data_IF_455490563376
#
_entry.id   IF_455490563376
#
_cell.length_a   1.000
_cell.length_b   1.000
_cell.length_c   1.000
_cell.angle_alpha   90.00
_cell.angle_beta   90.00
_cell.angle_gamma   90.00
#
_symmetry.space_group_name_H-M   'P 1'
#
loop_
_entity.id
_entity.type
_entity.pdbx_description
1 polymer ?
#
# COMPACT_ATOMS: atom_id res chain seq x y z
N UNK A 1 42.44 16.36 -19.13
CA UNK A 1 42.62 14.88 -19.28
C UNK A 1 41.10 13.93 -20.08
N UNK A 2 40.93 13.63 -20.98
CA UNK A 2 39.28 13.43 -21.98
C UNK A 2 38.86 12.57 -20.83
N UNK A 3 37.47 12.79 -20.76
CA UNK A 3 36.47 11.82 -20.43
C UNK A 3 35.35 11.61 -21.22
N UNK A 4 34.89 10.32 -21.19
CA UNK A 4 33.59 9.77 -21.65
C UNK A 4 32.59 9.05 -21.52
N UNK A 5 31.39 8.85 -21.12
CA UNK A 5 30.39 7.71 -20.89
C UNK A 5 30.11 6.90 -22.36
N UNK A 6 30.49 5.55 -22.15
CA UNK A 6 30.07 4.53 -22.68
C UNK A 6 28.97 3.48 -22.48
N UNK A 7 28.45 3.51 -21.97
CA UNK A 7 27.36 3.01 -21.57
C UNK A 7 26.75 4.08 -20.55
N UNK A 8 25.19 4.24 -21.32
CA UNK A 8 23.94 5.24 -20.49
C UNK A 8 22.59 3.86 -20.98
N UNK A 9 22.55 3.40 -20.37
CA UNK A 9 20.34 2.51 -20.36
C UNK A 9 20.16 2.94 -19.62
N UNK A 10 18.78 2.31 -19.50
CA UNK A 10 17.27 2.12 -18.51
C UNK A 10 16.92 1.28 -18.52
N UNK A 11 16.36 0.32 -18.11
CA UNK A 11 15.73 -0.82 -17.34
C UNK A 11 14.76 -0.28 -16.65
N UNK A 12 13.31 -1.01 -16.76
CA UNK A 12 12.40 -1.35 -15.68
C UNK A 12 12.27 -2.92 -15.53
N UNK A 13 12.02 -2.68 -14.42
CA UNK A 13 11.52 -4.25 -13.28
C UNK A 13 10.26 -4.78 -14.06
N UNK A 14 9.14 -3.99 -14.08
CA UNK A 14 7.97 -4.30 -14.24
C UNK A 14 7.43 -3.40 -15.79
N UNK A 15 6.41 -3.62 -16.34
CA UNK A 15 5.68 -3.06 -17.08
C UNK A 15 4.86 -2.19 -16.91
N UNK A 16 3.93 -2.32 -15.77
CA UNK A 16 2.59 -2.15 -15.36
C UNK A 16 2.98 -1.57 -13.39
N UNK A 17 2.18 -0.64 -12.98
CA UNK A 17 2.15 -0.10 -11.91
C UNK A 17 0.90 0.14 -11.77
N UNK A 18 0.39 0.88 -10.65
CA UNK A 18 -0.81 1.34 -10.43
C UNK A 18 -0.95 2.83 -10.32
N UNK A 19 -2.07 3.29 -10.97
CA UNK A 19 -1.84 4.96 -11.02
C UNK A 19 -2.00 5.76 -9.65
N UNK A 20 -1.93 5.12 -7.97
CA UNK A 20 -2.57 6.07 -7.00
C UNK A 20 -1.87 7.00 -6.54
N UNK A 21 -1.00 7.16 -7.21
CA UNK A 21 0.39 7.67 -6.73
C UNK A 21 1.56 7.34 -5.63
N UNK A 22 0.98 6.29 -4.60
CA UNK A 22 1.60 6.04 -4.14
C UNK A 22 2.71 4.34 -4.58
N UNK A 23 2.08 3.81 -5.46
CA UNK A 23 2.76 2.61 -6.00
C UNK A 23 3.92 2.93 -6.99
N UNK A 24 5.41 3.18 -6.68
CA UNK A 24 6.37 2.58 -7.73
C UNK A 24 6.74 1.28 -8.23
N UNK A 25 7.10 1.63 -9.27
CA UNK A 25 7.90 1.14 -10.66
C UNK A 25 9.54 1.31 -10.57
N UNK A 26 10.19 0.18 -10.16
CA UNK A 26 11.42 0.18 -9.97
C UNK A 26 12.38 0.53 -11.53
N UNK A 27 13.01 1.50 -11.84
CA UNK A 27 13.95 1.62 -12.64
C UNK A 27 15.15 1.94 -12.44
N UNK A 28 16.23 1.19 -13.33
CA UNK A 28 17.11 1.28 -13.70
C UNK A 28 18.24 1.30 -14.56
N UNK A 29 19.20 2.11 -13.98
CA UNK A 29 20.07 3.30 -14.95
C UNK A 29 21.20 2.68 -14.76
N UNK A 30 21.87 2.19 -15.69
CA UNK A 30 23.40 1.95 -15.56
C UNK A 30 24.42 3.07 -16.38
N UNK A 31 25.53 3.30 -15.82
CA UNK A 31 26.40 4.72 -16.37
C UNK A 31 27.89 4.03 -16.51
N UNK A 32 28.55 3.98 -17.02
CA UNK A 32 29.84 3.56 -17.47
C UNK A 32 30.73 4.87 -17.70
N UNK A 33 31.17 5.80 -16.86
CA UNK A 33 31.80 6.59 -17.24
C UNK A 33 33.55 6.48 -17.46
N UNK A 34 34.32 6.89 -18.43
CA UNK A 34 35.24 6.62 -18.35
C UNK A 34 36.10 7.68 -18.84
N UNK A 35 38.07 7.78 -18.45
CA UNK A 35 39.12 8.78 -18.66
C UNK A 35 40.16 7.90 -19.03
N UNK A 36 40.62 8.73 -20.30
CA UNK A 36 41.73 8.13 -21.32
C UNK A 36 42.92 8.77 -20.37
N UNK A 37 43.85 7.59 -19.85
CA UNK A 37 45.13 7.88 -18.51
C UNK A 37 46.12 6.50 -19.49
N UNK A 38 47.07 6.90 -19.51
CA UNK A 38 48.27 6.45 -20.03
C UNK A 38 48.30 5.52 -21.72
N UNK A 39 47.28 6.27 -22.27
CA UNK A 39 47.11 5.45 -23.90
C UNK A 39 45.84 4.40 -23.41
N UNK A 40 45.04 4.37 -22.07
CA UNK A 40 44.04 3.45 -21.97
C UNK A 40 42.74 3.87 -21.04
N UNK A 41 41.59 3.75 -21.66
CA UNK A 41 40.42 3.91 -21.51
C UNK A 41 40.08 3.65 -20.31
N UNK A 42 40.46 4.04 -18.88
CA UNK A 42 39.64 3.50 -17.30
C UNK A 42 38.35 3.94 -16.73
N UNK A 43 38.19 2.95 -16.12
CA UNK A 43 36.79 3.66 -15.52
C UNK A 43 37.32 4.66 -14.72
N UNK A 44 36.38 5.33 -14.70
CA UNK A 44 36.06 6.52 -13.66
C UNK A 44 35.21 6.68 -12.76
N UNK A 45 34.81 6.78 -11.72
CA UNK A 45 33.38 6.41 -11.01
C UNK A 45 32.88 7.91 -11.13
N UNK A 46 31.43 8.08 -11.25
CA UNK A 46 30.79 9.39 -11.08
C UNK A 46 30.97 10.09 -9.88
N UNK A 47 30.89 11.39 -10.01
CA UNK A 47 30.91 12.48 -9.12
C UNK A 47 29.38 12.39 -8.56
N UNK A 48 29.30 13.02 -7.19
CA UNK A 48 28.30 13.01 -6.71
C UNK A 48 27.31 13.75 -7.28
N UNK A 49 27.83 14.80 -7.64
CA UNK A 49 26.84 15.81 -8.53
C UNK A 49 26.61 15.34 -9.76
N UNK A 50 27.19 14.07 -10.44
CA UNK A 50 26.52 13.52 -11.39
C UNK A 50 25.65 12.40 -11.14
N UNK A 51 26.02 11.85 -10.41
CA UNK A 51 24.92 10.60 -9.67
C UNK A 51 23.58 11.64 -8.92
N UNK A 52 23.77 12.93 -8.59
CA UNK A 52 22.00 13.20 -7.93
C UNK A 52 21.53 14.06 -9.41
N UNK A 53 22.49 14.30 -9.95
CA UNK A 53 21.51 14.82 -11.35
C UNK A 53 21.07 13.67 -12.50
N UNK A 54 21.30 12.15 -11.85
CA UNK A 54 20.25 11.61 -12.75
C UNK A 54 19.12 10.95 -12.63
N UNK A 55 18.37 11.43 -13.56
CA UNK A 55 16.80 11.67 -13.42
C UNK A 55 15.71 10.93 -14.54
N UNK A 56 14.87 10.21 -14.41
CA UNK A 56 13.49 10.48 -15.45
C UNK A 56 13.48 11.04 -16.19
N UNK A 57 13.02 11.09 -17.24
CA UNK A 57 11.97 12.09 -17.96
C UNK A 57 11.45 11.32 -19.83
N UNK A 58 10.35 12.22 -20.28
CA UNK A 58 9.44 11.79 -20.90
C UNK A 58 10.71 11.80 -22.23
N UNK A 59 10.08 10.96 -23.08
CA UNK A 59 11.35 10.78 -24.65
C UNK A 59 10.73 11.73 -25.52
N UNK A 60 11.92 12.77 -26.22
CA UNK A 60 11.61 13.43 -26.95
C UNK A 60 12.65 13.41 -27.66
N UNK A 61 12.06 13.79 -28.97
CA UNK A 61 12.80 13.91 -30.12
C UNK A 61 13.64 15.34 -29.59
N UNK A 62 13.12 16.56 -28.81
CA UNK A 62 13.79 17.16 -28.55
C UNK A 62 15.54 17.97 -28.74
N UNK A 63 16.28 18.46 -29.37
CA UNK A 63 17.49 18.41 -28.78
C UNK A 63 17.70 19.57 -27.71
N UNK A 64 16.89 19.78 -27.11
CA UNK A 64 17.45 20.75 -25.87
C UNK A 64 16.95 19.70 -24.56
N UNK A 65 18.08 19.09 -24.30
CA UNK A 65 17.75 18.26 -23.19
C UNK A 65 17.72 18.66 -21.63
N UNK A 66 18.46 19.63 -21.16
CA UNK A 66 18.46 20.28 -20.23
C UNK A 66 16.75 20.95 -20.14
N UNK A 67 15.85 21.48 -20.57
CA UNK A 67 14.33 21.28 -20.61
C UNK A 67 13.37 20.03 -20.18
N UNK A 68 14.33 19.01 -20.58
CA UNK A 68 13.69 17.69 -20.60
C UNK A 68 12.80 17.40 -19.01
N UNK A 69 11.56 16.76 -19.07
CA UNK A 69 10.96 16.68 -17.51
C UNK A 69 10.13 14.91 -17.45
N UNK A 70 9.52 14.69 -16.65
CA UNK A 70 8.71 13.64 -16.86
C UNK A 70 7.44 13.97 -17.06
N UNK A 71 6.67 13.06 -17.92
CA UNK A 71 5.63 13.26 -18.12
C UNK A 71 4.72 13.64 -16.99
N UNK A 72 3.41 14.72 -17.64
CA UNK A 72 2.19 15.34 -17.06
C UNK A 72 1.56 13.83 -15.40
N UNK A 73 1.79 14.71 -14.51
CA UNK A 73 1.12 13.43 -13.24
C UNK A 73 1.99 12.16 -13.32
N UNK A 74 3.65 11.57 -14.01
CA UNK A 74 4.69 11.11 -13.38
C UNK A 74 5.46 12.01 -12.48
N UNK A 75 6.04 10.85 -11.65
CA UNK A 75 7.03 11.41 -11.02
C UNK A 75 7.97 10.66 -10.45
N UNK A 76 9.03 10.87 -10.12
CA UNK A 76 10.10 10.14 -9.85
C UNK A 76 11.02 10.34 -8.74
N UNK A 77 11.09 9.46 -7.74
CA UNK A 77 12.07 9.26 -6.78
C UNK A 77 13.84 8.38 -6.69
N UNK A 78 14.32 8.81 -5.58
CA UNK A 78 15.90 7.58 -5.39
C UNK A 78 15.13 6.76 -4.29
N UNK A 79 13.95 7.24 -3.95
CA UNK A 79 14.40 5.85 -2.58
C UNK A 79 12.56 5.62 -2.46
N UNK A 80 12.80 4.07 -2.07
CA UNK A 80 11.70 3.13 -2.32
C UNK A 80 11.21 3.56 -1.19
N UNK A 81 9.16 3.70 -1.31
CA UNK A 81 8.52 4.24 -0.28
C UNK A 81 8.05 2.29 0.36
N UNK A 82 6.76 2.37 1.13
CA UNK A 82 6.49 1.58 2.36
C UNK A 82 5.51 0.77 1.12
N UNK A 83 5.89 0.98 -0.17
CA UNK A 83 4.43 -0.37 -0.33
C UNK A 83 5.43 -1.03 -1.85
N UNK A 84 4.81 -2.51 -1.66
CA UNK A 84 4.83 -3.07 -2.58
C UNK A 84 5.30 -3.08 -3.68
N UNK A 85 6.21 -3.48 -4.48
CA UNK A 85 6.64 -3.55 -5.97
C UNK A 85 5.41 -4.76 -6.78
N UNK A 86 5.54 -4.27 -8.14
CA UNK A 86 4.74 -5.37 -9.02
C UNK A 86 3.47 -5.15 -8.47
N UNK A 87 2.75 -6.04 -9.80
CA UNK A 87 0.67 -6.02 -9.57
C UNK A 87 0.44 -6.71 -8.49
N UNK A 88 -0.85 -6.77 -8.12
CA UNK A 88 -1.02 -7.96 -7.36
C UNK A 88 -1.49 -9.14 -8.37
N UNK A 89 -0.74 -9.96 -7.73
CA UNK A 89 -0.97 -11.33 -8.34
C UNK A 89 -2.44 -12.37 -7.89
N UNK A 90 -3.41 -12.33 -8.91
CA UNK A 90 -4.51 -12.68 -8.33
C UNK A 90 -4.77 -14.20 -7.99
N UNK A 91 -3.63 -14.97 -7.77
CA UNK A 91 -3.46 -16.37 -6.88
C UNK A 91 -3.98 -16.20 -5.08
N UNK A 92 -4.90 -16.46 -4.79
CA UNK A 92 -6.01 -16.83 -3.57
C UNK A 92 -5.00 -18.39 -3.36
N UNK A 93 -3.73 -18.09 -2.40
CA UNK A 93 -3.12 -19.47 -2.47
C UNK A 93 -2.90 -19.16 -0.59
N UNK A 94 -4.08 -20.06 0.31
CA UNK A 94 -3.77 -20.03 1.68
C UNK A 94 -2.13 -20.06 1.94
N UNK A 95 -1.13 -20.47 1.91
CA UNK A 95 -0.24 -21.43 2.17
C UNK A 95 1.18 -20.83 1.43
N UNK A 96 1.45 -19.26 1.51
CA UNK A 96 2.48 -19.17 0.65
C UNK A 96 2.90 -18.13 1.70
N UNK A 97 4.02 -18.37 2.61
CA UNK A 97 4.89 -17.19 3.02
C UNK A 97 5.73 -16.83 2.49
N UNK A 98 5.56 -16.48 1.04
CA UNK A 98 7.11 -15.91 0.11
C UNK A 98 7.62 -14.68 1.61
N UNK A 99 9.31 -15.38 1.49
CA UNK A 99 9.88 -14.46 2.53
C UNK A 99 9.96 -13.77 1.44
N UNK A 100 10.23 -12.44 1.03
CA UNK A 100 10.63 -11.28 0.65
C UNK A 100 12.19 -11.40 0.88
N UNK A 101 12.61 -11.63 -0.68
CA UNK A 101 14.42 -11.22 -0.34
C UNK A 101 14.84 -10.32 0.22
N UNK A 102 15.57 -11.05 1.23
CA UNK A 102 16.37 -9.66 2.18
C UNK A 102 17.38 -9.02 1.63
N UNK A 103 17.12 -7.75 0.82
CA UNK A 103 18.02 -6.98 0.71
C UNK A 103 18.87 -6.49 1.56
N UNK A 104 19.98 -7.66 1.97
CA UNK A 104 20.91 -7.34 2.83
C UNK A 104 21.73 -5.37 2.14
N UNK A 105 21.36 -4.51 2.47
CA UNK A 105 22.40 -3.43 2.36
C UNK A 105 23.70 -3.82 2.81
N UNK A 106 24.33 -4.24 1.94
CA UNK A 106 25.83 -4.16 1.82
C UNK A 106 26.48 -2.69 2.25
N UNK A 107 25.87 -2.25 3.28
CA UNK A 107 27.55 -1.22 3.71
C UNK A 107 29.04 -2.18 3.62
N UNK A 108 29.59 -2.21 2.92
CA UNK A 108 31.13 -1.57 3.23
C UNK A 108 32.25 -3.10 4.16
N UNK A 109 32.37 -3.95 3.30
CA UNK A 109 33.58 -4.84 3.60
C UNK A 109 34.62 -4.46 2.50
N UNK A 110 35.61 -3.90 3.42
CA UNK A 110 37.01 -3.12 2.88
C UNK A 110 38.08 -4.89 2.02
N UNK A 111 38.92 -4.59 0.69
CA UNK A 111 39.99 -5.27 0.62
C UNK A 111 40.03 -6.53 0.33
N UNK A 112 40.24 -6.83 -0.76
CA UNK A 112 40.83 -8.36 -1.72
C UNK A 112 41.73 -7.97 -2.51
N UNK A 113 43.00 -7.50 -2.34
CA UNK A 113 44.01 -6.80 -3.21
C UNK A 113 44.58 -7.45 -4.47
N UNK A 114 43.53 -8.84 -5.01
CA UNK A 114 43.95 -9.50 -5.90
C UNK A 114 43.31 -9.84 -7.03
N UNK A 115 42.35 -8.70 -7.24
CA UNK A 115 41.08 -8.40 -7.95
C UNK A 115 41.36 -7.75 -9.47
N UNK A 116 42.94 -7.10 -10.01
CA UNK A 116 43.46 -6.24 -10.17
C UNK A 116 43.18 -6.38 -12.31
N UNK A 117 42.50 -7.37 -12.77
CA UNK A 117 42.87 -7.66 -14.18
C UNK A 117 41.15 -7.65 -15.05
N UNK A 118 40.37 -7.77 -14.37
CA UNK A 118 39.10 -7.83 -14.82
C UNK A 118 37.92 -6.79 -14.76
N UNK A 119 37.98 -5.53 -13.69
CA UNK A 119 37.23 -4.81 -13.01
C UNK A 119 37.04 -3.38 -14.20
N UNK A 120 37.63 -3.27 -15.51
CA UNK A 120 37.37 -2.04 -16.27
C UNK A 120 36.62 -1.32 -16.60
N UNK A 121 35.14 -1.87 -16.36
CA UNK A 121 34.48 -2.00 -17.61
C UNK A 121 33.21 -2.14 -16.84
N UNK A 122 32.73 -2.23 -15.40
CA UNK A 122 31.42 -2.56 -14.94
C UNK A 122 30.55 -1.39 -14.78
N UNK A 123 29.57 -0.58 -15.35
CA UNK A 123 28.93 0.29 -14.97
C UNK A 123 28.27 0.59 -13.69
N UNK A 124 28.22 1.40 -13.16
CA UNK A 124 27.62 1.98 -12.21
C UNK A 124 26.59 1.89 -11.84
N UNK A 125 25.27 1.41 -10.98
CA UNK A 125 23.57 1.06 -11.22
C UNK A 125 23.00 2.44 -10.59
N UNK A 126 22.03 2.85 -10.98
CA UNK A 126 21.48 3.49 -9.79
C UNK A 126 19.94 3.23 -10.28
N UNK A 127 19.05 3.34 -8.95
CA UNK A 127 17.95 2.68 -9.00
C UNK A 127 17.26 4.20 -8.74
N UNK A 128 16.06 4.13 -9.74
CA UNK A 128 14.78 5.18 -9.10
C UNK A 128 13.57 4.61 -9.25
N UNK A 129 12.78 5.19 -8.77
CA UNK A 129 11.38 5.25 -8.39
C UNK A 129 10.05 5.84 -8.81
N UNK A 130 9.54 4.99 -10.51
CA UNK A 130 8.72 6.25 -10.71
C UNK A 130 6.92 5.79 -10.27
N UNK A 131 6.41 6.84 -10.26
CA UNK A 131 5.49 6.39 -9.90
C UNK A 131 4.41 7.65 -10.68
N UNK A 132 2.74 6.99 -10.61
CA UNK A 132 1.87 8.05 -11.10
C UNK A 132 0.48 8.51 -10.67
N UNK A 133 0.06 9.46 -10.66
CA UNK A 133 -1.68 9.64 -10.50
C UNK A 133 -2.25 9.69 -11.46
N UNK A 134 -2.30 9.11 -12.60
CA UNK A 134 -3.15 8.70 -13.28
C UNK A 134 -2.96 7.73 -14.52
N UNK A 135 -3.91 7.36 -15.23
CA UNK A 135 -3.73 6.12 -15.92
C UNK A 135 -3.72 6.68 -17.38
N UNK A 136 -1.91 5.82 -17.78
CA UNK A 136 -0.99 6.53 -19.29
C UNK A 136 -0.50 6.01 -19.65
N UNK A 137 0.32 5.78 -20.68
CA UNK A 137 1.10 5.17 -21.28
C UNK A 137 2.84 5.81 -21.60
N UNK A 138 3.29 5.69 -20.92
CA UNK A 138 4.79 6.66 -21.48
C UNK A 138 5.87 5.85 -21.52
N UNK A 139 6.77 6.55 -22.83
CA UNK A 139 8.03 5.84 -23.32
C UNK A 139 9.13 7.07 -22.15
N UNK A 140 9.96 6.71 -21.62
CA UNK A 140 10.82 6.90 -20.68
C UNK A 140 11.71 7.23 -21.25
N UNK A 141 13.08 7.66 -21.14
CA UNK A 141 14.65 7.91 -20.78
C UNK A 141 15.00 8.14 -19.78
N UNK A 142 16.51 8.08 -19.49
CA UNK A 142 17.22 9.04 -18.28
C UNK A 142 17.82 9.82 -19.10
N UNK A 143 18.17 10.98 -18.36
CA UNK A 143 19.37 12.22 -18.39
C UNK A 143 20.31 11.88 -16.90
N UNK A 144 21.22 12.52 -17.62
CA UNK A 144 22.31 13.05 -15.97
C UNK A 144 22.73 13.79 -16.86
N UNK A 145 23.36 15.09 -15.96
CA UNK A 145 24.42 16.12 -16.10
C UNK A 145 25.70 15.49 -16.35
N UNK A 146 26.52 15.56 -17.33
CA UNK A 146 28.10 14.86 -17.47
C UNK A 146 28.90 16.40 -17.71
N UNK A 147 30.14 16.16 -16.74
CA UNK A 147 31.06 17.37 -16.53
C UNK A 147 32.35 16.42 -17.21
N UNK A 148 32.69 17.30 -17.96
CA UNK A 148 34.16 17.09 -18.74
C UNK A 148 34.57 18.34 -19.04
N UNK A 149 35.80 18.20 -19.90
CA UNK A 149 36.63 19.29 -20.43
C UNK A 149 36.57 20.60 -20.84
N UNK A 150 35.44 20.61 -21.26
CA UNK A 150 34.36 21.53 -21.95
C UNK A 150 33.53 21.95 -21.18
N UNK A 151 33.16 21.31 -20.19
CA UNK A 151 31.93 22.10 -19.22
C UNK A 151 30.91 21.31 -18.64
N UNK A 152 29.51 21.27 -18.28
CA UNK A 152 28.40 20.73 -18.13
C UNK A 152 27.76 20.80 -19.03
N UNK A 153 27.54 19.05 -19.36
CA UNK A 153 26.28 19.04 -20.86
C UNK A 153 25.35 18.39 -20.23
N UNK A 154 24.43 17.92 -20.64
CA UNK A 154 23.02 17.02 -20.12
C UNK A 154 23.41 15.98 -21.35
N UNK A 155 23.29 14.50 -20.62
CA UNK A 155 23.70 13.77 -21.76
C UNK A 155 21.88 13.05 -21.41
N UNK A 156 21.23 12.27 -22.52
CA UNK A 156 20.12 11.04 -22.33
C UNK A 156 20.56 9.93 -22.81
N UNK A 157 19.61 8.91 -22.61
CA UNK A 157 20.10 7.23 -22.28
C UNK A 157 19.16 7.22 -24.70
N UNK A 158 18.53 8.66 -24.55
CA UNK A 158 18.24 8.80 -25.75
C UNK A 158 18.60 9.46 -26.84
N UNK A 159 19.60 9.55 -27.16
CA UNK A 159 20.57 10.76 -28.09
C UNK A 159 21.42 10.38 -29.21
N UNK A 160 21.82 11.23 -29.86
CA UNK A 160 22.85 11.24 -31.17
C UNK A 160 23.38 12.22 -31.18
N UNK A 161 24.79 12.84 -30.47
CA UNK A 161 25.59 14.03 -30.62
C UNK A 161 26.59 13.91 -30.54
N UNK A 162 27.55 13.70 -31.64
CA UNK A 162 28.90 13.60 -32.04
C UNK A 162 29.29 12.25 -31.92
N UNK A 163 30.08 11.65 -30.67
CA UNK A 163 31.00 10.43 -30.51
C UNK A 163 29.58 10.34 -29.30
N UNK A 164 28.50 10.05 -28.79
CA UNK A 164 27.66 9.72 -28.16
C UNK A 164 26.76 9.37 -28.58
N UNK A 165 26.28 8.49 -28.45
CA UNK A 165 25.46 7.61 -29.33
C UNK A 165 24.47 6.58 -28.59
N UNK A 166 23.08 6.96 -28.07
CA UNK A 166 22.70 6.24 -27.05
C UNK A 166 20.97 6.10 -27.22
N UNK A 167 21.09 4.69 -27.16
CA UNK A 167 19.20 4.22 -27.73
C UNK A 167 18.72 3.53 -26.67
N UNK A 168 18.54 4.13 -25.50
CA UNK A 168 17.71 2.86 -24.65
C UNK A 168 16.64 3.92 -23.93
N UNK A 169 15.68 3.26 -23.75
CA UNK A 169 14.16 3.69 -23.79
C UNK A 169 13.48 2.63 -22.85
N UNK A 170 12.70 3.35 -22.19
CA UNK A 170 11.14 2.13 -21.43
C UNK A 170 9.83 2.50 -21.84
N UNK A 171 8.95 1.84 -21.72
CA UNK A 171 7.85 1.80 -22.21
C UNK A 171 7.22 1.33 -20.82
N UNK A 172 6.53 2.12 -20.09
CA UNK A 172 5.77 2.06 -18.64
C UNK A 172 4.17 2.42 -18.49
N UNK A 173 3.34 1.76 -18.21
CA UNK A 173 1.94 1.51 -17.76
C UNK A 173 1.38 1.97 -17.05
N UNK A 174 1.11 2.93 -16.41
CA UNK A 174 0.32 3.10 -15.42
C UNK A 174 -0.97 2.68 -15.42
N UNK A 175 -1.38 1.59 -14.65
CA UNK A 175 -3.44 1.12 -14.81
C UNK A 175 -3.94 1.64 -13.71
N UNK A 176 -5.24 1.47 -14.12
CA UNK A 176 -6.28 1.63 -12.65
C UNK A 176 -6.13 0.83 -11.40
N UNK A 177 -5.92 1.94 -10.50
CA UNK A 177 -5.68 0.63 -9.12
C UNK A 177 -6.36 -0.08 -8.61
N UNK A 178 -6.21 -1.11 -7.92
CA UNK A 178 -6.95 -2.12 -8.11
C UNK A 178 -8.09 -1.78 -7.02
N UNK A 179 -9.11 -2.76 -7.21
CA UNK A 179 -10.29 -2.31 -6.21
C UNK A 179 -11.15 -3.18 -5.78
N UNK A 180 -11.17 -3.56 -4.59
CA UNK A 180 -11.62 -4.74 -4.09
C UNK A 180 -13.21 -4.36 -3.70
N UNK A 181 -13.96 -5.48 -4.44
CA UNK A 181 -15.80 -5.19 -4.28
C UNK A 181 -16.05 -5.67 -3.14
N UNK A 182 -16.89 -5.41 -1.92
CA UNK A 182 -17.49 -5.90 -1.02
C UNK A 182 -17.92 -7.44 -1.35
N UNK A 183 -18.35 -8.36 -2.46
CA UNK A 183 -18.57 -9.32 -2.67
C UNK A 183 -17.15 -10.54 -2.78
N UNK A 184 -15.70 -9.92 -2.44
CA UNK A 184 -14.32 -10.43 -2.81
C UNK A 184 -13.87 -10.15 -1.26
N UNK A 185 -15.04 -10.08 -0.34
CA UNK A 185 -14.83 -10.03 1.02
C UNK A 185 -15.10 -11.48 1.48
N UNK A 186 -14.46 -12.13 2.01
CA UNK A 186 -14.68 -13.60 2.77
C UNK A 186 -15.01 -13.36 4.25
N UNK A 187 -16.25 -13.39 4.07
CA UNK A 187 -17.24 -13.14 5.39
C UNK A 187 -17.45 -14.31 6.38
N UNK A 188 -17.03 -14.06 7.66
CA UNK A 188 -17.02 -14.95 8.60
C UNK A 188 -18.03 -14.50 10.18
N UNK A 189 -18.61 -15.59 10.54
CA UNK A 189 -19.25 -14.71 11.45
C UNK A 189 -18.93 -15.77 12.94
N UNK A 190 -18.73 -15.42 14.46
CA UNK A 190 -18.15 -15.72 15.67
C UNK A 190 -19.30 -15.56 16.72
N UNK A 191 -19.49 -16.44 17.29
CA UNK A 191 -20.17 -16.26 18.41
C UNK A 191 -19.11 -15.85 19.20
N UNK A 192 -18.86 -14.29 20.17
CA UNK A 192 -18.37 -14.49 21.13
C UNK A 192 -19.43 -14.74 22.40
N UNK A 193 -20.16 -14.67 22.69
CA UNK A 193 -21.07 -14.90 24.15
C UNK A 193 -23.00 -15.06 23.66
N UNK A 194 -23.12 -15.97 24.35
CA UNK A 194 -24.47 -16.68 23.69
C UNK A 194 -25.18 -17.01 25.41
N UNK A 195 -26.01 -16.43 25.88
CA UNK A 195 -26.38 -16.97 26.75
C UNK A 195 -28.16 -16.54 27.63
N UNK A 196 -28.98 -17.50 27.95
CA UNK A 196 -29.44 -17.10 28.77
C UNK A 196 -29.72 -17.27 30.03
N UNK A 197 -30.20 -15.99 30.56
CA UNK A 197 -30.63 -15.84 32.13
C UNK A 197 -31.85 -16.57 32.72
N UNK A 198 -32.10 -17.39 33.75
CA UNK A 198 -32.96 -17.86 33.95
C UNK A 198 -34.18 -16.92 34.54
N UNK A 199 -35.76 -16.65 34.05
CA UNK A 199 -36.53 -15.38 34.14
C UNK A 199 -36.64 -14.88 35.45
N UNK A 200 -36.19 -14.99 36.58
CA UNK A 200 -36.42 -14.69 38.28
C UNK A 200 -35.64 -13.52 38.75
N UNK A 201 -34.67 -13.17 37.46
CA UNK A 201 -33.80 -11.70 36.94
C UNK A 201 -34.74 -11.33 36.13
N UNK A 202 -35.19 -10.21 36.39
CA UNK A 202 -36.56 -8.91 36.11
C UNK A 202 -35.93 -8.42 34.16
N UNK A 203 -34.90 -8.44 34.05
CA UNK A 203 -34.02 -7.34 32.95
C UNK A 203 -33.32 -7.90 32.04
N UNK A 204 -32.73 -9.31 32.07
CA UNK A 204 -32.54 -9.64 30.62
C UNK A 204 -32.93 -11.19 30.37
N UNK A 205 -33.39 -11.27 29.03
CA UNK A 205 -34.00 -13.34 29.07
C UNK A 205 -32.52 -13.98 28.51
N UNK A 206 -32.05 -13.19 27.41
CA UNK A 206 -31.08 -13.81 26.33
C UNK A 206 -30.18 -12.82 25.91
N UNK A 207 -28.93 -13.10 25.93
CA UNK A 207 -27.54 -12.01 25.04
C UNK A 207 -26.77 -12.99 24.16
N UNK A 208 -26.52 -12.31 23.18
CA UNK A 208 -25.80 -12.85 21.94
C UNK A 208 -25.08 -11.80 21.62
N UNK A 209 -23.70 -12.01 21.57
CA UNK A 209 -22.67 -10.99 20.70
C UNK A 209 -21.85 -11.65 19.58
N UNK A 210 -22.75 -11.39 18.49
CA UNK A 210 -21.94 -11.93 16.99
C UNK A 210 -20.55 -11.02 16.37
N UNK A 211 -19.55 -11.54 16.70
CA UNK A 211 -18.05 -10.72 15.78
C UNK A 211 -18.24 -11.09 14.08
N UNK A 212 -18.66 -10.03 13.66
CA UNK A 212 -18.72 -10.01 11.88
C UNK A 212 -17.07 -9.82 11.45
N UNK A 213 -16.27 -10.65 10.69
CA UNK A 213 -15.09 -10.55 10.06
C UNK A 213 -15.26 -10.38 8.56
N UNK A 214 -14.57 -9.64 8.12
CA UNK A 214 -14.37 -9.99 6.55
C UNK A 214 -12.86 -9.57 6.23
N UNK A 215 -12.57 -10.55 5.66
CA UNK A 215 -11.16 -10.89 5.07
C UNK A 215 -10.96 -10.42 3.84
N UNK A 216 -9.54 -8.97 3.40
CA UNK A 216 -9.13 -9.14 2.05
C UNK A 216 -8.68 -9.92 1.27
N UNK A 217 -8.91 -9.54 0.13
CA UNK A 217 -8.55 -11.28 -0.66
C UNK A 217 -7.10 -11.06 -0.83
N UNK A 218 -6.81 -11.58 -1.75
CA UNK A 218 -5.73 -12.49 -2.43
C UNK A 218 -4.44 -11.61 -1.66
N UNK A 219 -4.35 -11.59 -0.05
CA UNK A 219 -3.58 -11.72 0.79
C UNK A 219 -3.21 -10.29 0.88
N UNK A 220 -4.10 -9.18 0.59
CA UNK A 220 -3.84 -8.03 0.45
C UNK A 220 -3.51 -7.35 2.58
N UNK A 221 -2.96 -6.49 2.50
CA UNK A 221 -3.14 -6.22 4.34
C UNK A 221 -3.19 -4.71 3.99
N UNK A 222 -4.04 -3.87 5.23
CA UNK A 222 -4.18 -2.94 5.40
C UNK A 222 -2.61 -2.41 6.01
N UNK A 223 -2.34 -1.74 5.24
CA UNK A 223 -0.71 -0.29 5.69
C UNK A 223 -1.68 0.97 6.40
N UNK A 224 -2.39 1.71 5.65
CA UNK A 224 -2.86 2.55 6.48
C UNK A 224 -4.87 2.38 6.60
N UNK A 225 -5.57 3.91 7.14
CA UNK A 225 -6.58 3.36 7.03
C UNK A 225 -6.97 4.47 8.24
N UNK A 226 -8.56 4.46 8.07
CA UNK A 226 -9.29 5.61 9.15
C UNK A 226 -9.48 4.72 10.77
N UNK A 227 -9.07 3.32 10.50
CA UNK A 227 -9.57 2.47 11.57
C UNK A 227 -9.69 2.60 12.82
N UNK A 228 -10.46 2.98 13.71
CA UNK A 228 -10.94 3.12 14.80
C UNK A 228 -11.61 2.35 15.66
N UNK A 229 -11.69 2.13 16.83
CA UNK A 229 -12.45 1.44 17.64
C UNK A 229 -13.56 2.34 17.55
N UNK A 230 -14.63 2.34 17.28
CA UNK A 230 -15.87 2.93 17.05
C UNK A 230 -17.31 2.47 18.44
N UNK A 231 -17.55 2.80 19.09
CA UNK A 231 -18.31 2.25 19.88
C UNK A 231 -20.19 3.01 19.09
N UNK A 232 -21.56 1.81 18.99
CA UNK A 232 -22.76 2.13 18.84
C UNK A 232 -23.23 2.99 17.59
N UNK A 233 -22.32 2.22 16.66
CA UNK A 233 -22.35 2.79 15.25
C UNK A 233 -24.23 2.65 14.81
N UNK A 234 -24.66 1.95 15.39
CA UNK A 234 -26.08 2.25 15.69
C UNK A 234 -26.36 1.36 17.18
N UNK A 235 -27.98 1.58 18.03
CA UNK A 235 -28.64 1.51 19.12
C UNK A 235 -29.41 1.42 18.67
N UNK A 236 -30.56 -0.03 18.58
CA UNK A 236 -31.82 0.37 18.21
C UNK A 236 -32.76 -0.97 19.26
N UNK A 237 -33.56 -0.36 19.92
CA UNK A 237 -34.22 -0.47 21.00
C UNK A 237 -36.07 -0.62 20.58
N UNK A 238 -36.43 -1.13 20.72
CA UNK A 238 -38.17 -1.45 20.62
C UNK A 238 -38.66 -1.89 21.89
N UNK A 239 -39.60 -0.48 22.33
CA UNK A 239 -40.28 -0.80 23.71
C UNK A 239 -41.68 -1.16 23.70
N UNK A 240 -42.41 -2.06 22.81
CA UNK A 240 -43.53 -2.75 23.04
C UNK A 240 -43.10 -3.77 23.95
N UNK A 241 -44.45 -4.15 24.87
CA UNK A 241 -43.79 -4.98 26.13
C UNK A 241 -43.79 -6.31 26.05
N UNK A 242 -44.22 -6.64 24.81
CA UNK A 242 -43.79 -7.99 24.42
C UNK A 242 -42.95 -8.71 23.41
N UNK A 243 -42.23 -7.81 23.17
CA UNK A 243 -40.95 -7.96 22.28
C UNK A 243 -39.73 -6.61 22.73
N UNK A 244 -39.11 -6.50 23.70
CA UNK A 244 -38.21 -5.75 23.70
C UNK A 244 -37.13 -6.22 23.69
N UNK A 245 -36.38 -5.71 23.06
CA UNK A 245 -35.10 -5.48 22.30
C UNK A 245 -33.57 -4.51 22.19
N UNK A 246 -32.63 -5.26 22.66
CA UNK A 246 -32.09 -3.86 22.36
C UNK A 246 -30.84 -4.52 21.11
N UNK A 247 -30.24 -4.06 20.73
CA UNK A 247 -29.15 -4.16 19.59
C UNK A 247 -28.16 -3.00 19.48
N UNK A 248 -26.89 -3.16 19.32
CA UNK A 248 -26.04 -2.08 18.95
C UNK A 248 -24.65 -3.03 18.55
N UNK A 249 -24.36 -2.12 17.55
CA UNK A 249 -22.84 -2.24 16.81
C UNK A 249 -21.93 -1.91 17.24
N UNK A 250 -20.40 -2.36 17.03
CA UNK A 250 -19.15 -1.96 17.50
C UNK A 250 -18.24 -2.15 16.20
N UNK A 251 -17.46 -1.15 15.50
CA UNK A 251 -16.60 -1.38 14.75
C UNK A 251 -15.01 -1.68 15.59
N UNK A 252 -14.42 -2.29 15.10
CA UNK A 252 -12.34 -2.51 15.72
C UNK A 252 -11.65 -2.21 14.59
N UNK A 253 -10.67 -1.03 15.61
CA UNK A 253 -9.41 -1.30 15.01
C UNK A 253 -8.77 -2.13 14.44
N UNK A 254 -7.50 -2.27 13.82
CA UNK A 254 -6.47 -3.06 13.67
C UNK A 254 -5.95 -3.43 14.75
N UNK A 255 -5.45 -4.43 15.76
CA UNK A 255 -4.91 -4.81 16.89
C UNK A 255 -5.56 -5.37 17.94
N UNK A 256 -5.43 -5.21 18.94
CA UNK A 256 -6.24 -5.92 19.79
C UNK A 256 -7.01 -4.75 20.89
N UNK A 257 -7.97 -4.80 20.68
CA UNK A 257 -9.59 -4.23 21.68
C UNK A 257 -9.96 -5.17 23.15
N UNK A 258 -9.43 -4.41 24.02
CA UNK A 258 -10.07 -4.90 25.50
C UNK A 258 -11.47 -4.64 25.44
N UNK A 259 -12.55 -5.34 25.66
CA UNK A 259 -14.18 -4.50 25.36
C UNK A 259 -14.77 -5.77 26.80
N UNK A 260 -15.69 -4.20 27.34
CA UNK A 260 -16.71 -4.99 27.86
C UNK A 260 -18.30 -4.54 27.09
N UNK A 261 -19.27 -5.64 27.54
CA UNK A 261 -20.37 -5.74 26.69
C UNK A 261 -21.25 -5.00 27.74
N UNK A 262 -21.15 -4.25 28.69
CA UNK A 262 -21.44 -2.68 29.21
C UNK A 262 -20.80 -1.72 28.74
N UNK A 263 -19.74 -1.44 28.11
CA UNK A 263 -19.32 -0.23 27.94
C UNK A 263 -20.35 0.54 26.99
N UNK A 264 -20.19 1.45 28.08
CA UNK A 264 -20.95 3.17 27.00
C UNK A 264 -22.71 2.93 27.62
N UNK A 265 -22.73 1.61 28.58
CA UNK A 265 -24.14 2.11 29.33
C UNK A 265 -24.25 2.37 31.05
N UNK A 266 -25.36 2.46 31.48
CA UNK A 266 -26.03 2.91 32.59
C UNK A 266 -27.23 2.44 32.85
N UNK A 267 -26.91 1.32 34.17
CA UNK A 267 -27.88 0.51 34.06
C UNK A 267 -27.87 -0.84 33.44
N UNK A 268 -28.42 -1.97 33.71
CA UNK A 268 -28.39 -2.83 32.58
C UNK A 268 -29.33 -4.12 32.62
N UNK A 269 -30.07 -3.95 31.50
CA UNK A 269 -30.69 -5.45 30.70
C UNK A 269 -29.59 -5.71 29.75
N UNK A 270 -28.22 -6.02 30.44
CA UNK A 270 -26.95 -6.61 29.48
C UNK A 270 -26.44 -6.95 30.64
N UNK A 271 -26.06 -8.52 30.20
CA UNK A 271 -25.60 -8.94 30.74
C UNK A 271 -23.66 -8.83 30.72
N UNK A 272 -23.06 -8.51 32.12
CA UNK A 272 -21.64 -8.30 32.29
C UNK A 272 -20.72 -9.27 31.56
N UNK A 273 -20.01 -8.66 30.59
CA UNK A 273 -19.19 -9.72 29.93
C UNK A 273 -17.69 -9.15 29.57
N UNK A 274 -16.92 -9.14 29.60
CA UNK A 274 -15.14 -9.33 29.30
C UNK A 274 -14.89 -10.00 28.44
N UNK A 275 -14.20 -9.26 26.97
CA UNK A 275 -13.45 -10.52 25.53
C UNK A 275 -12.73 -9.44 24.92
N UNK A 276 -11.76 -10.13 24.55
CA UNK A 276 -10.58 -9.30 23.38
C UNK A 276 -11.27 -9.82 22.35
N UNK A 277 -10.91 -8.41 21.45
CA UNK A 277 -10.94 -8.73 19.77
C UNK A 277 -9.87 -8.55 19.13
N UNK A 278 -9.12 -9.22 18.76
CA UNK A 278 -7.82 -9.20 17.73
C UNK A 278 -8.37 -9.17 16.68
N UNK A 279 -7.63 -8.17 15.87
CA UNK A 279 -8.15 -7.90 14.15
C UNK A 279 -6.74 -7.76 13.20
N UNK A 280 -6.45 -8.55 12.68
CA UNK A 280 -5.31 -8.51 11.73
C UNK A 280 -5.02 -7.51 10.86
N UNK A 281 -4.10 -7.29 10.41
CA UNK A 281 -4.04 -6.58 9.33
C UNK A 281 -5.15 -6.72 7.54
N UNK A 282 -4.94 -7.88 7.90
CA UNK A 282 -5.77 -8.75 6.62
C UNK A 282 -7.35 -8.38 6.63
N UNK A 283 -7.66 -7.86 7.80
CA UNK A 283 -8.90 -8.10 7.92
C UNK A 283 -9.63 -6.93 8.64
N UNK A 284 -11.45 -6.48 8.39
CA UNK A 284 -12.17 -5.70 8.72
C UNK A 284 -13.15 -6.47 9.75
N UNK A 285 -13.28 -5.65 10.83
CA UNK A 285 -14.11 -6.78 12.11
C UNK A 285 -15.19 -5.47 12.83
N UNK A 286 -16.02 -5.90 12.92
CA UNK A 286 -17.37 -5.83 13.79
C UNK A 286 -18.06 -6.49 14.58
N UNK A 287 -18.86 -5.64 15.82
CA UNK A 287 -19.55 -6.96 16.11
C UNK A 287 -21.16 -6.66 16.71
N UNK A 288 -22.21 -7.49 16.42
CA UNK A 288 -23.47 -6.91 17.11
C UNK A 288 -23.66 -7.49 18.75
N UNK A 289 -24.17 -7.05 19.73
CA UNK A 289 -24.47 -7.11 20.77
C UNK A 289 -25.80 -7.13 20.89
N UNK A 290 -27.01 -8.24 20.70
CA UNK A 290 -28.30 -8.51 20.82
C UNK A 290 -28.75 -9.09 21.94
N UNK A 291 -30.03 -8.31 22.32
CA UNK A 291 -30.50 -8.60 23.99
C UNK A 291 -31.93 -8.88 23.94
N UNK A 292 -32.51 -9.64 24.39
CA UNK A 292 -33.89 -9.89 24.36
C UNK A 292 -34.22 -9.96 25.88
N UNK A 293 -35.75 -9.44 26.31
CA UNK A 293 -36.59 -9.58 27.23
C UNK A 293 -36.04 -8.64 27.93
N UNK A 294 -35.15 -7.41 27.63
CA UNK A 294 -34.73 -6.08 27.88
C UNK A 294 -35.68 -5.65 28.75
N UNK A 295 -35.37 -5.19 29.91
CA UNK A 295 -36.52 -4.11 31.03
C UNK A 295 -36.59 -3.08 30.72
N UNK A 296 -35.79 -2.25 29.97
CA UNK A 296 -35.68 -0.71 29.58
C UNK A 296 -34.97 -0.68 28.22
N UNK A 297 -34.85 -0.32 27.15
CA UNK A 297 -34.24 0.46 26.13
C UNK A 297 -33.95 1.91 26.10
N UNK A 298 -32.76 2.31 25.82
CA UNK A 298 -31.96 3.88 25.36
C UNK A 298 -32.34 3.53 24.48
N UNK A 299 -32.79 5.10 23.70
CA UNK A 299 -32.55 5.63 22.33
C UNK A 299 -32.64 4.68 21.12
N UNK A 300 -33.19 5.65 19.64
CA UNK A 300 -33.12 5.05 18.78
C UNK A 300 -32.60 5.73 17.64
N UNK A 301 -31.00 5.04 17.71
CA UNK A 301 -30.05 5.69 16.43
C UNK A 301 -30.07 4.79 15.74
N UNK A 302 -29.74 4.75 13.91
CA UNK A 302 -29.93 3.84 12.72
C UNK A 302 -28.71 4.50 12.47
N UNK A 303 -27.16 4.25 12.34
CA UNK A 303 -26.33 4.88 11.59
C UNK A 303 -25.23 3.91 11.08
N UNK A 304 -24.77 3.89 10.19
CA UNK A 304 -23.56 3.62 9.98
C UNK A 304 -22.04 3.77 10.25
N UNK A 305 -20.99 3.08 9.44
CA UNK A 305 -19.79 3.59 9.45
C UNK A 305 -18.60 3.41 8.08
N UNK A 306 -18.06 4.29 7.83
CA UNK A 306 -17.54 4.70 6.75
C UNK A 306 -15.99 4.01 7.09
N UNK A 307 -15.42 2.91 6.89
CA UNK A 307 -13.97 2.80 6.55
C UNK A 307 -12.96 3.17 5.38
N UNK A 308 -12.04 3.82 5.51
CA UNK A 308 -10.84 4.01 4.64
C UNK A 308 -9.70 3.23 4.72
N UNK A 309 -9.42 2.27 4.05
CA UNK A 309 -7.86 1.35 4.37
C UNK A 309 -7.39 1.83 3.07
N UNK A 310 -6.09 1.62 3.02
CA UNK A 310 -5.13 1.66 1.51
C UNK A 310 -4.37 0.65 1.93
N UNK A 311 -3.97 -0.17 1.24
CA UNK A 311 -3.55 -1.74 0.77
C UNK A 311 -1.65 -1.78 0.90
N UNK A 312 -1.29 -2.52 0.67
CA UNK A 312 0.04 -2.85 0.51
C UNK A 312 0.43 -2.63 -1.27
N UNK A 313 -0.29 -2.13 -1.80
CA UNK A 313 0.52 -1.84 -3.22
C UNK A 313 -0.25 -0.58 -3.32
N UNK A 314 -0.61 0.54 -2.06
CA UNK A 314 -1.09 1.85 -1.71
C UNK A 314 -2.31 2.25 -2.54
N UNK A 315 -3.40 0.98 -2.83
CA UNK A 315 -4.90 1.15 -3.25
C UNK A 315 -5.70 1.42 -2.40
N UNK A 316 -6.64 2.90 -2.66
CA UNK A 316 -7.29 3.44 -1.44
C UNK A 316 -9.06 2.24 -1.58
N UNK A 317 -9.49 1.81 -0.53
CA UNK A 317 -10.68 1.19 -0.64
C UNK A 317 -11.78 1.90 0.84
N UNK A 318 -12.69 2.08 0.09
CA UNK A 318 -13.92 2.72 0.91
C UNK A 318 -14.61 1.73 1.42
N UNK A 319 -15.08 1.35 2.19
CA UNK A 319 -16.63 0.06 2.82
C UNK A 319 -17.33 0.89 3.59
N UNK A 320 -18.56 0.52 3.94
CA UNK A 320 -19.67 1.07 4.53
C UNK A 320 -20.14 -0.42 5.48
N UNK A 321 -19.91 0.03 6.96
CA UNK A 321 -20.52 -1.04 7.01
C UNK A 321 -21.99 -0.69 8.32
N UNK A 322 -23.23 -1.53 7.99
CA UNK A 322 -24.69 -0.99 8.27
C UNK A 322 -25.34 -1.91 8.84
N UNK A 323 -26.57 -2.00 9.75
CA UNK A 323 -27.25 -2.25 10.34
C UNK A 323 -28.22 -2.94 9.39
N UNK A 324 -28.48 -4.32 9.57
CA UNK A 324 -29.61 -5.23 8.65
C UNK A 324 -30.18 -5.91 10.17
N UNK A 325 -31.92 -6.38 9.40
CA UNK A 325 -32.46 -7.23 10.21
C UNK A 325 -32.62 -6.61 11.49
N UNK A 326 -33.10 -5.23 11.61
CA UNK A 326 -33.46 -4.32 12.75
C UNK A 326 -32.21 -4.39 13.75
N UNK A 327 -30.94 -4.46 12.92
CA UNK A 327 -29.84 -4.44 14.07
C UNK A 327 -29.29 -5.60 14.29
N UNK A 328 -30.22 -7.08 14.17
CA UNK A 328 -29.76 -8.31 14.58
C UNK A 328 -28.05 -8.19 13.41
N UNK A 329 -28.20 -8.07 12.47
CA UNK A 329 -27.06 -8.89 11.65
C UNK A 329 -26.15 -7.53 10.89
N UNK A 330 -25.09 -7.64 10.69
CA UNK A 330 -24.24 -6.90 10.19
C UNK A 330 -24.00 -6.89 8.61
N UNK A 331 -23.98 -5.38 7.23
CA UNK A 331 -23.78 -5.94 6.15
C UNK A 331 -22.57 -4.85 5.72
N UNK A 332 -21.56 -5.38 4.35
CA UNK A 332 -20.35 -4.35 4.21
C UNK A 332 -20.67 -3.93 2.62
N UNK A 333 -20.67 -3.11 2.77
CA UNK A 333 -20.63 -2.25 1.07
C UNK A 333 -19.61 -1.09 0.88
N UNK A 334 -19.25 -1.89 -0.64
CA UNK A 334 -18.55 -0.73 -1.02
C UNK A 334 -18.74 0.52 -1.77
N UNK A 335 -18.17 1.63 -0.97
CA UNK A 335 -18.29 2.99 -1.34
C UNK A 335 -17.34 4.13 -2.28
N UNK A 336 -18.04 4.87 -2.55
CA UNK A 336 -16.80 5.87 -3.63
C UNK A 336 -16.04 6.14 -2.87
#
# INVERSE_FOLDING_TARGET
MEKKITTFTIEKTDDNFYANGRHQCMVKISVLKQEYKNGDWVKLALSDAEKRSIQVAALSDSLIYDQLKMPSGWTTTDARNKYDLGLLNGVYSADIFTEEPVINHAGDCCTNENYQNSVKSVPEIIYCYVSSNRTSTEYLMAKMTFEDTNGKRTLTTNMSVGDEVFDSKILLKAIAPYAINANQLHESTNILFDKTEEPTKSDTHHQTINLYRWTLPYHLRILEGNDRTVNNIYVLGKNSSDDRFLTRARVFKRGTSYVNARNDMSGGCVMDYSYDVTVPDTQLAAEVLHVTGCSWTTGYFDGDYDVTIIDNYGCQHKFRISSVNIGRALSIARIS
#
